data_IF_571964503978
#
_entry.id   IF_571964503978
#
_cell.length_a   1.000
_cell.length_b   1.000
_cell.length_c   1.000
_cell.angle_alpha   90.00
_cell.angle_beta   90.00
_cell.angle_gamma   90.00
#
_symmetry.space_group_name_H-M   'P 1'
#
loop_
_entity.id
_entity.type
_entity.pdbx_description
1 polymer ?
#
# COMPACT_ATOMS: atom_id res chain seq x y z
N UNK A 1 -68.81 3.25 -23.57
CA UNK A 1 -68.27 2.56 -24.43
C UNK A 1 -66.58 3.39 -24.44
N UNK A 2 -65.78 2.30 -23.74
CA UNK A 2 -63.86 3.28 -23.32
C UNK A 2 -63.50 2.07 -24.59
N UNK A 3 -62.94 2.28 -25.78
CA UNK A 3 -62.26 1.50 -26.41
C UNK A 3 -60.83 1.27 -26.04
N UNK A 4 -60.08 0.33 -25.82
CA UNK A 4 -58.45 0.29 -25.23
C UNK A 4 -57.91 0.45 -26.62
N UNK A 5 -56.96 1.04 -26.27
CA UNK A 5 -55.71 1.22 -27.40
C UNK A 5 -54.63 0.72 -26.40
N UNK A 6 -54.64 -0.28 -26.68
CA UNK A 6 -53.09 -0.98 -26.62
C UNK A 6 -52.40 -1.43 -28.14
N UNK A 7 -51.31 -0.61 -27.72
CA UNK A 7 -50.79 -0.62 -29.06
C UNK A 7 -50.06 -2.50 -29.62
N UNK A 8 -50.18 -2.33 -30.83
CA UNK A 8 -49.77 -4.09 -31.64
C UNK A 8 -48.86 -4.05 -31.14
N UNK A 9 -48.35 -6.08 -31.54
CA UNK A 9 -47.27 -6.33 -31.35
C UNK A 9 -45.99 -5.87 -31.96
N UNK A 10 -46.38 -5.45 -32.94
CA UNK A 10 -45.36 -4.61 -33.71
C UNK A 10 -45.01 -3.03 -33.15
N UNK A 11 -45.80 -2.26 -32.72
CA UNK A 11 -44.92 -1.14 -32.44
C UNK A 11 -44.06 -1.08 -30.94
N UNK A 12 -44.71 -2.31 -29.82
CA UNK A 12 -43.87 -2.60 -28.95
C UNK A 12 -42.02 -3.41 -29.70
N UNK A 13 -42.21 -3.85 -30.46
CA UNK A 13 -40.88 -4.24 -31.10
C UNK A 13 -40.01 -3.25 -31.81
N UNK A 14 -41.02 -2.49 -32.41
CA UNK A 14 -40.14 -1.32 -32.84
C UNK A 14 -39.50 -0.25 -31.87
N UNK A 15 -40.44 -0.08 -30.54
CA UNK A 15 -39.64 0.26 -29.49
C UNK A 15 -38.69 -0.21 -28.61
N UNK A 16 -38.73 -1.19 -28.87
CA UNK A 16 -38.01 -2.31 -28.16
C UNK A 16 -36.62 -2.25 -28.82
N UNK A 17 -36.28 -1.98 -30.23
CA UNK A 17 -35.32 -2.34 -31.40
C UNK A 17 -34.87 -0.69 -31.74
N UNK A 18 -35.70 0.41 -31.04
CA UNK A 18 -35.05 2.11 -31.09
C UNK A 18 -34.82 2.33 -29.79
N UNK A 19 -35.11 1.80 -28.56
CA UNK A 19 -34.54 1.82 -27.49
C UNK A 19 -33.22 0.99 -27.61
N UNK A 20 -33.17 -0.09 -28.13
CA UNK A 20 -31.63 -0.88 -27.84
C UNK A 20 -30.47 -0.21 -29.15
N UNK A 21 -31.43 0.35 -29.94
CA UNK A 21 -30.58 0.92 -30.98
C UNK A 21 -30.08 2.10 -30.33
N UNK A 22 -30.58 2.83 -29.42
CA UNK A 22 -30.11 4.17 -28.93
C UNK A 22 -29.34 4.06 -27.47
N UNK A 23 -29.42 2.65 -26.89
CA UNK A 23 -28.76 2.19 -25.99
C UNK A 23 -27.30 1.65 -26.13
N UNK A 24 -27.27 1.38 -27.75
CA UNK A 24 -25.67 0.27 -28.63
C UNK A 24 -25.52 1.81 -29.09
N UNK A 25 -26.06 3.28 -29.50
CA UNK A 25 -25.09 4.00 -29.70
C UNK A 25 -24.75 4.41 -28.15
N UNK A 26 -25.57 4.89 -27.43
CA UNK A 26 -25.20 5.07 -26.41
C UNK A 26 -24.21 4.63 -25.64
N UNK A 27 -23.53 2.83 -25.64
CA UNK A 27 -22.62 2.30 -25.63
C UNK A 27 -21.60 2.59 -26.32
N UNK A 28 -21.54 2.90 -27.64
CA UNK A 28 -20.51 3.04 -28.71
C UNK A 28 -20.08 4.33 -27.97
N UNK A 29 -20.48 5.01 -27.59
CA UNK A 29 -20.75 6.82 -27.35
C UNK A 29 -19.89 6.64 -25.72
N UNK A 30 -19.98 5.39 -25.31
CA UNK A 30 -19.16 5.66 -23.73
C UNK A 30 -17.94 4.60 -24.69
N UNK A 31 -18.17 4.07 -25.18
CA UNK A 31 -16.83 3.09 -25.57
C UNK A 31 -15.88 3.48 -26.18
N UNK A 32 -16.39 5.09 -26.94
CA UNK A 32 -14.74 6.11 -27.30
C UNK A 32 -15.16 6.91 -26.35
N UNK A 33 -14.46 6.60 -25.28
CA UNK A 33 -13.53 7.59 -24.53
C UNK A 33 -12.50 7.17 -25.64
N UNK A 34 -11.67 8.03 -26.06
CA UNK A 34 -10.62 8.60 -27.17
C UNK A 34 -9.35 8.16 -26.46
N UNK A 35 -8.77 7.01 -27.13
CA UNK A 35 -7.71 5.76 -26.93
C UNK A 35 -6.52 7.87 -27.51
N UNK A 36 -6.93 8.02 -26.14
CA UNK A 36 -5.87 9.64 -26.49
C UNK A 36 -4.34 8.60 -26.58
N UNK A 37 -3.76 9.31 -27.57
CA UNK A 37 -2.48 8.92 -28.63
C UNK A 37 -1.27 8.85 -27.25
N UNK A 38 -1.11 8.13 -26.73
CA UNK A 38 -0.18 8.83 -26.02
C UNK A 38 1.44 8.95 -26.07
N UNK A 39 1.62 8.84 -27.44
CA UNK A 39 2.99 9.56 -28.16
C UNK A 39 2.55 10.52 -28.40
N UNK A 40 2.03 11.82 -27.90
CA UNK A 40 2.06 12.95 -28.57
C UNK A 40 2.62 13.96 -27.05
N UNK A 41 3.26 13.82 -26.06
CA UNK A 41 3.79 14.54 -25.05
C UNK A 41 5.17 14.74 -25.08
N UNK A 42 6.08 14.09 -26.25
CA UNK A 42 7.14 14.05 -26.03
C UNK A 42 7.98 15.58 -26.76
N UNK A 43 7.11 16.28 -27.36
CA UNK A 43 7.58 17.49 -28.05
C UNK A 43 7.06 18.96 -27.20
N UNK A 44 8.37 19.03 -25.88
CA UNK A 44 7.43 19.73 -24.81
C UNK A 44 7.05 21.73 -25.88
N UNK A 45 8.60 21.63 -26.91
CA UNK A 45 7.95 22.64 -27.88
C UNK A 45 6.64 23.48 -28.56
N UNK A 46 5.53 22.09 -28.26
CA UNK A 46 4.11 22.17 -28.60
C UNK A 46 3.36 22.41 -27.86
N UNK A 47 3.55 22.22 -26.20
CA UNK A 47 2.66 22.62 -25.02
C UNK A 47 2.49 23.60 -24.73
N UNK A 48 1.12 24.18 -25.38
CA UNK A 48 0.71 25.39 -24.56
C UNK A 48 0.52 25.13 -23.38
N UNK A 49 1.20 25.97 -22.33
CA UNK A 49 0.88 25.83 -20.72
C UNK A 49 -0.43 26.29 -20.22
N UNK A 50 -1.27 27.03 -21.32
CA UNK A 50 -2.32 27.72 -20.43
C UNK A 50 -3.77 26.93 -21.36
N UNK A 51 -3.39 25.88 -22.23
CA UNK A 51 -4.14 25.06 -22.41
C UNK A 51 -4.51 23.64 -21.61
N UNK A 52 -6.07 23.63 -21.02
CA UNK A 52 -6.54 22.84 -20.38
C UNK A 52 -6.43 21.64 -20.29
N UNK A 53 -5.99 21.10 -21.44
CA UNK A 53 -5.58 19.55 -21.80
C UNK A 53 -3.84 19.60 -21.26
N UNK A 54 -3.42 20.77 -21.23
CA UNK A 54 -1.74 20.73 -20.72
C UNK A 54 -1.71 19.68 -18.87
N UNK A 55 -2.84 19.83 -18.71
CA UNK A 55 -2.91 19.47 -17.71
C UNK A 55 -3.93 18.13 -17.13
N UNK A 56 -3.72 17.33 -18.48
CA UNK A 56 -4.85 15.96 -18.17
C UNK A 56 -3.89 15.18 -17.60
N UNK A 57 -2.48 14.99 -17.21
CA UNK A 57 -2.10 14.06 -16.21
C UNK A 57 -2.80 14.34 -14.92
N UNK A 58 -3.00 15.46 -14.40
CA UNK A 58 -3.87 15.22 -13.34
C UNK A 58 -4.45 14.39 -12.93
N UNK A 59 -5.33 14.20 -14.10
CA UNK A 59 -6.76 13.25 -14.15
C UNK A 59 -6.32 11.53 -14.16
N UNK A 60 -4.91 11.39 -14.20
CA UNK A 60 -4.66 9.80 -14.53
C UNK A 60 -4.40 9.45 -12.90
N UNK A 61 -4.63 8.22 -12.79
CA UNK A 61 -4.72 7.46 -11.56
C UNK A 61 -3.47 6.48 -11.63
N UNK A 62 -2.77 6.98 -11.24
CA UNK A 62 -1.55 5.92 -11.51
C UNK A 62 -1.56 4.69 -10.81
N UNK A 63 -2.24 4.48 -9.50
CA UNK A 63 -3.06 3.05 -8.75
C UNK A 63 -3.01 2.05 -9.59
N UNK A 64 -4.17 3.40 -9.92
CA UNK A 64 -5.38 2.10 -11.35
C UNK A 64 -4.93 1.25 -12.34
N UNK A 65 -3.96 2.17 -13.02
CA UNK A 65 -2.71 1.89 -14.14
C UNK A 65 -1.81 0.93 -13.62
N UNK A 66 -1.48 1.03 -12.66
CA UNK A 66 -0.07 0.14 -11.95
C UNK A 66 -1.47 -1.34 -11.45
N UNK A 67 -1.98 -1.40 -10.99
CA UNK A 67 -3.20 -2.49 -10.67
C UNK A 67 -3.70 -2.99 -11.99
N UNK A 68 -3.95 -2.56 -13.26
CA UNK A 68 -4.38 -2.94 -14.51
C UNK A 68 -3.40 -3.44 -15.32
N UNK A 69 -1.92 -3.40 -15.05
CA UNK A 69 -0.88 -3.36 -15.35
C UNK A 69 -0.29 -4.80 -14.69
N UNK A 70 -0.73 -5.21 -13.73
CA UNK A 70 -0.72 -6.29 -13.20
C UNK A 70 -1.77 -7.16 -12.94
N UNK A 71 -2.70 -7.00 -13.60
CA UNK A 71 -4.15 -7.73 -13.88
C UNK A 71 -3.80 -8.23 -15.19
N UNK A 72 -3.15 -7.57 -16.47
CA UNK A 72 -2.67 -7.74 -17.05
C UNK A 72 -1.73 -9.08 -17.56
N UNK A 73 -0.61 -8.90 -16.60
CA UNK A 73 0.34 -9.69 -16.11
C UNK A 73 0.00 -11.31 -15.68
N UNK A 74 -0.91 -10.79 -14.75
CA UNK A 74 -1.92 -12.47 -14.22
C UNK A 74 -2.57 -12.80 -15.51
N UNK A 75 -3.12 -12.29 -16.14
CA UNK A 75 -3.78 -12.47 -17.25
C UNK A 75 -2.72 -13.12 -18.53
N UNK A 76 -1.55 -12.99 -18.61
CA UNK A 76 -0.62 -13.15 -19.85
C UNK A 76 -1.09 -12.53 -20.80
N UNK A 77 -1.26 -11.52 -20.64
CA UNK A 77 -1.98 -9.82 -21.44
C UNK A 77 -0.34 -9.29 -21.95
N UNK A 78 0.56 -10.16 -21.80
CA UNK A 78 2.12 -9.11 -21.89
C UNK A 78 2.06 -7.96 -22.49
N UNK A 79 1.13 -7.88 -24.12
CA UNK A 79 1.55 -6.62 -24.71
C UNK A 79 0.96 -5.36 -23.93
N UNK A 80 -0.69 -5.56 -24.31
CA UNK A 80 -1.21 -5.03 -22.67
C UNK A 80 -0.87 -4.05 -21.66
N UNK A 81 -0.34 -5.71 -20.65
CA UNK A 81 0.63 -4.40 -19.97
C UNK A 81 2.30 -4.22 -19.82
N UNK A 82 2.56 -4.10 -21.15
CA UNK A 82 3.64 -3.35 -21.32
C UNK A 82 3.24 -1.96 -21.57
N UNK A 83 1.77 -1.70 -22.73
CA UNK A 83 1.57 -0.35 -23.26
C UNK A 83 1.37 0.04 -21.46
N UNK A 84 0.52 -0.71 -19.99
CA UNK A 84 -0.03 -0.10 -18.77
C UNK A 84 1.95 0.67 -18.36
N UNK A 85 2.67 -0.46 -18.63
CA UNK A 85 4.24 0.32 -17.79
C UNK A 85 4.55 1.28 -18.91
N UNK A 86 4.34 1.20 -19.80
CA UNK A 86 5.07 2.49 -20.81
C UNK A 86 3.83 3.97 -20.37
N UNK A 87 2.92 3.63 -20.19
CA UNK A 87 2.33 4.67 -19.86
C UNK A 87 2.38 5.53 -18.13
N UNK A 88 3.02 4.19 -17.55
CA UNK A 88 3.58 4.80 -15.84
C UNK A 88 5.11 5.75 -16.23
N UNK A 89 5.58 4.78 -16.95
CA UNK A 89 6.85 5.43 -17.16
C UNK A 89 7.29 6.68 -17.65
N UNK A 90 5.89 7.56 -17.86
CA UNK A 90 6.04 8.83 -18.41
C UNK A 90 5.61 9.38 -17.26
N UNK A 91 5.12 9.20 -15.92
CA UNK A 91 5.50 9.57 -14.86
C UNK A 91 6.53 9.51 -13.82
N UNK A 92 7.14 8.80 -14.32
CA UNK A 92 8.74 8.61 -13.90
C UNK A 92 9.83 7.61 -14.41
N UNK A 93 10.44 8.21 -15.07
CA UNK A 93 11.48 7.28 -15.85
C UNK A 93 12.41 7.01 -15.31
N UNK A 94 12.57 6.94 -13.89
CA UNK A 94 13.52 6.75 -12.70
C UNK A 94 12.71 4.98 -11.98
N UNK A 95 11.54 4.54 -12.16
CA UNK A 95 10.83 3.25 -11.55
C UNK A 95 11.72 2.11 -12.04
N UNK A 96 12.79 1.95 -11.63
CA UNK A 96 13.71 0.61 -11.77
C UNK A 96 12.65 -0.30 -11.69
N UNK A 97 11.67 -0.39 -10.44
CA UNK A 97 10.75 -1.53 -10.89
C UNK A 97 9.76 -2.18 -11.93
N UNK A 98 9.13 -0.35 -12.26
CA UNK A 98 8.09 -0.79 -13.00
C UNK A 98 8.80 -0.92 -14.64
N UNK A 99 10.29 -0.27 -15.02
CA UNK A 99 11.16 -0.61 -15.93
C UNK A 99 11.47 -1.66 -15.52
N UNK A 100 12.04 -3.34 -14.81
CA UNK A 100 12.28 -4.27 -15.13
C UNK A 100 10.92 -5.15 -15.31
N UNK A 101 9.22 -4.32 -14.68
CA UNK A 101 8.24 -5.35 -15.15
C UNK A 101 7.68 -4.86 -16.41
N UNK A 102 8.55 -4.15 -17.31
CA UNK A 102 8.20 -4.20 -18.73
C UNK A 102 9.15 -4.73 -19.52
N UNK A 103 10.67 -4.90 -19.01
CA UNK A 103 11.89 -5.73 -19.24
C UNK A 103 10.86 -7.47 -19.18
N UNK A 104 10.00 -7.87 -18.45
CA UNK A 104 9.73 -8.80 -18.55
C UNK A 104 8.88 -8.91 -19.14
N UNK A 105 7.71 -7.92 -19.55
CA UNK A 105 6.72 -8.53 -20.70
C UNK A 105 7.43 -8.68 -22.05
N UNK A 106 8.57 -7.53 -22.18
CA UNK A 106 9.06 -8.07 -23.60
C UNK A 106 9.21 -9.46 -23.86
N UNK A 107 10.27 -9.91 -22.52
CA UNK A 107 10.62 -11.27 -22.44
C UNK A 107 9.75 -12.68 -22.39
N UNK A 108 8.78 -12.14 -22.36
CA UNK A 108 7.63 -13.28 -22.44
C UNK A 108 7.04 -12.57 -23.62
N UNK A 109 7.23 -11.87 -24.24
CA UNK A 109 6.57 -11.54 -25.76
C UNK A 109 7.89 -12.08 -26.98
N UNK A 110 8.78 -12.54 -26.20
CA UNK A 110 9.93 -12.86 -27.30
C UNK A 110 10.58 -11.85 -27.92
N UNK A 111 10.44 -10.89 -27.31
CA UNK A 111 11.31 -9.19 -27.69
C UNK A 111 12.50 -8.92 -27.15
N UNK A 112 13.31 -9.54 -27.28
CA UNK A 112 14.98 -9.90 -26.96
C UNK A 112 15.91 -8.22 -26.32
N UNK A 113 15.72 -7.44 -28.01
CA UNK A 113 16.14 -5.81 -27.73
C UNK A 113 15.95 -5.33 -27.27
N UNK A 114 14.17 -5.43 -26.90
CA UNK A 114 13.64 -4.23 -26.06
C UNK A 114 13.66 -5.24 -24.83
N UNK A 115 13.25 -6.34 -24.08
CA UNK A 115 14.18 -6.39 -22.76
C UNK A 115 15.55 -6.35 -22.81
N UNK A 116 16.15 -6.49 -23.36
CA UNK A 116 17.65 -6.34 -23.17
C UNK A 116 17.68 -4.23 -22.17
N UNK A 117 17.18 -3.53 -24.02
CA UNK A 117 17.34 -2.15 -23.28
C UNK A 117 16.50 -2.13 -22.80
N UNK A 118 15.72 -2.45 -21.80
CA UNK A 118 14.62 -2.14 -20.43
C UNK A 118 15.35 -2.40 -19.35
N UNK A 119 16.03 -3.60 -19.39
CA UNK A 119 17.08 -4.03 -18.06
C UNK A 119 18.06 -2.61 -18.16
N UNK A 120 19.08 -2.83 -18.80
CA UNK A 120 19.98 -1.52 -19.42
C UNK A 120 19.29 -0.62 -18.33
N UNK A 121 18.09 -0.04 -18.91
CA UNK A 121 17.66 1.07 -18.23
C UNK A 121 17.24 0.98 -16.79
N UNK A 122 16.49 -0.18 -16.39
CA UNK A 122 16.31 -0.60 -14.87
C UNK A 122 17.67 -1.02 -13.89
N UNK A 123 18.75 -1.13 -14.81
CA UNK A 123 20.36 -1.34 -13.85
C UNK A 123 20.16 0.29 -13.41
N UNK A 124 20.70 1.17 -14.53
CA UNK A 124 20.88 2.76 -14.31
C UNK A 124 19.96 3.29 -13.30
N UNK A 125 18.64 2.65 -13.35
CA UNK A 125 17.41 3.51 -12.51
C UNK A 125 17.41 2.58 -11.06
N UNK A 126 18.95 2.20 -10.74
CA UNK A 126 19.22 1.67 -9.44
C UNK A 126 18.25 -0.08 -9.33
N UNK A 127 18.26 -0.63 -10.54
CA UNK A 127 17.44 -1.86 -10.13
C UNK A 127 19.05 -2.80 -9.85
N UNK A 128 19.10 -3.41 -8.63
CA UNK A 128 20.58 -4.33 -8.10
C UNK A 128 20.14 -5.72 -7.92
N UNK A 129 18.97 -6.29 -7.93
CA UNK A 129 18.56 -7.93 -7.91
C UNK A 129 18.83 -8.27 -9.28
N UNK A 130 20.33 -8.85 -9.07
CA UNK A 130 20.96 -9.53 -9.97
C UNK A 130 20.69 -10.74 -10.42
N UNK A 131 20.52 -11.60 -8.89
CA UNK A 131 19.96 -12.90 -8.46
C UNK A 131 18.66 -13.21 -9.59
N UNK A 132 17.82 -12.35 -9.32
CA UNK A 132 16.29 -12.46 -9.80
C UNK A 132 16.81 -12.43 -11.20
N UNK A 133 17.32 -11.33 -11.64
CA UNK A 133 17.74 -11.37 -13.15
C UNK A 133 18.48 -12.33 -14.08
N UNK A 134 19.17 -13.26 -13.36
CA UNK A 134 19.65 -14.17 -14.28
C UNK A 134 19.03 -15.75 -13.88
N UNK A 135 17.85 -15.77 -12.93
CA UNK A 135 17.30 -16.54 -12.51
C UNK A 135 15.75 -16.53 -13.28
N UNK A 136 15.07 -15.07 -13.19
CA UNK A 136 13.74 -14.88 -13.89
C UNK A 136 13.33 -15.85 -15.09
N UNK A 137 11.90 -16.76 -14.74
CA UNK A 137 11.41 -17.28 -16.01
C UNK A 137 10.74 -16.78 -16.88
N UNK A 138 10.39 -15.34 -16.63
CA UNK A 138 9.91 -14.12 -17.80
C UNK A 138 11.03 -14.10 -18.80
N UNK A 139 12.32 -14.59 -18.82
CA UNK A 139 13.22 -14.48 -19.65
C UNK A 139 13.81 -15.93 -20.15
N UNK A 140 13.05 -16.66 -19.62
CA UNK A 140 13.48 -18.31 -20.49
C UNK A 140 13.49 -17.95 -22.18
N UNK A 141 12.72 -17.76 -22.62
CA UNK A 141 12.16 -17.26 -24.41
C UNK A 141 13.43 -16.59 -24.82
N UNK A 142 14.15 -16.09 -24.58
CA UNK A 142 14.91 -14.85 -24.75
C UNK A 142 16.51 -15.67 -24.33
N UNK A 143 16.70 -16.28 -23.18
CA UNK A 143 17.91 -16.44 -22.24
C UNK A 143 18.74 -16.51 -23.11
N UNK A 144 19.05 -17.28 -24.23
CA UNK A 144 19.62 -17.90 -25.22
C UNK A 144 19.99 -16.96 -26.33
N UNK A 145 19.85 -16.00 -26.45
CA UNK A 145 19.63 -14.59 -27.67
C UNK A 145 21.16 -14.29 -27.11
N UNK A 146 22.14 -13.27 -27.84
CA UNK A 146 23.05 -12.82 -27.91
C UNK A 146 23.25 -11.47 -26.94
N UNK A 147 22.17 -11.63 -27.77
CA UNK A 147 21.81 -10.01 -26.49
C UNK A 147 21.67 -10.02 -25.23
N UNK A 148 20.74 -11.24 -24.86
CA UNK A 148 20.93 -11.48 -23.11
C UNK A 148 21.48 -11.74 -22.63
N UNK A 149 22.78 -12.57 -23.02
CA UNK A 149 24.06 -13.22 -22.78
C UNK A 149 24.76 -12.44 -22.61
N UNK A 150 24.98 -11.59 -23.72
CA UNK A 150 25.75 -10.26 -23.62
C UNK A 150 25.50 -9.45 -22.83
N UNK A 151 23.88 -9.25 -22.09
CA UNK A 151 23.84 -8.11 -20.71
C UNK A 151 24.35 -9.14 -19.66
N UNK A 152 23.85 -10.40 -19.60
CA UNK A 152 23.95 -11.46 -18.46
C UNK A 152 25.84 -11.47 -18.10
N UNK A 153 26.94 -11.12 -18.92
CA UNK A 153 28.13 -11.09 -19.12
C UNK A 153 28.92 -9.81 -18.29
N UNK A 154 28.07 -9.17 -18.43
CA UNK A 154 28.21 -7.62 -17.46
C UNK A 154 27.97 -7.68 -16.01
N UNK A 155 26.62 -8.58 -15.37
CA UNK A 155 26.64 -8.94 -14.21
C UNK A 155 28.08 -8.44 -13.40
N UNK A 156 28.57 -9.44 -13.05
CA UNK A 156 29.75 -9.91 -12.59
C UNK A 156 30.19 -8.53 -12.20
N UNK A 157 30.59 -7.53 -13.42
CA UNK A 157 30.95 -5.90 -13.35
C UNK A 157 30.32 -5.17 -12.54
N UNK A 158 29.30 -5.39 -12.85
CA UNK A 158 28.31 -4.16 -11.81
C UNK A 158 28.23 -5.02 -10.24
N UNK A 159 28.32 -5.88 -10.23
CA UNK A 159 28.37 -6.70 -8.56
C UNK A 159 29.49 -5.90 -7.93
N UNK A 160 30.70 -6.12 -8.71
CA UNK A 160 32.18 -5.70 -8.73
C UNK A 160 32.32 -3.80 -7.85
N UNK A 161 31.44 -3.31 -8.97
CA UNK A 161 31.35 -1.44 -8.93
C UNK A 161 30.55 -1.40 -7.69
N UNK A 162 29.69 -2.44 -7.25
CA UNK A 162 29.09 -2.13 -5.86
C UNK A 162 29.95 -2.29 -4.55
N UNK A 163 30.46 -3.11 -4.84
CA UNK A 163 31.58 -3.70 -3.35
C UNK A 163 30.39 -4.81 -2.37
N UNK A 164 31.25 -4.48 -1.09
CA UNK A 164 30.48 -5.03 -0.08
C UNK A 164 29.40 -4.05 0.60
N UNK A 165 28.02 -4.51 0.72
CA UNK A 165 27.30 -3.63 1.65
C UNK A 165 27.17 -3.79 2.83
N UNK A 166 27.58 -2.60 3.91
CA UNK A 166 27.62 -3.14 5.39
C UNK A 166 26.84 -2.41 5.37
N UNK A 167 25.81 -2.73 6.60
CA UNK A 167 24.70 -1.92 7.24
C UNK A 167 25.41 -1.73 8.39
N UNK A 168 24.78 -0.41 9.16
CA UNK A 168 25.25 0.11 10.11
C UNK A 168 24.22 0.33 10.94
N UNK A 169 23.82 0.53 11.90
CA UNK A 169 22.20 1.08 12.96
C UNK A 169 23.17 2.47 13.36
N UNK A 170 22.16 3.33 12.59
CA UNK A 170 22.27 4.66 13.38
C UNK A 170 21.38 5.44 13.77
N UNK A 171 20.93 6.61 14.41
CA UNK A 171 19.79 7.06 15.04
C UNK A 171 19.70 8.27 13.90
N UNK A 172 18.36 8.55 13.69
CA UNK A 172 17.98 9.37 12.73
C UNK A 172 16.77 9.97 13.74
N UNK A 173 16.11 11.48 12.94
CA UNK A 173 15.50 12.00 13.56
C UNK A 173 13.98 11.16 12.97
N UNK A 174 13.38 11.86 13.80
CA UNK A 174 11.87 11.08 13.10
C UNK A 174 10.51 12.06 13.36
N UNK A 175 9.60 12.61 12.09
CA UNK A 175 8.83 13.16 12.11
C UNK A 175 7.79 12.02 13.28
N UNK A 176 7.02 13.55 13.92
CA UNK A 176 6.14 12.52 14.76
C UNK A 176 5.05 13.85 14.78
N UNK A 177 3.97 14.00 14.12
CA UNK A 177 2.57 14.91 14.47
C UNK A 177 1.99 14.07 15.50
N UNK A 178 1.53 15.33 16.22
CA UNK A 178 0.76 15.40 17.32
C UNK A 178 -0.92 16.42 17.23
N UNK A 179 -2.19 16.16 17.53
CA UNK A 179 -3.25 16.76 17.57
C UNK A 179 -3.70 16.37 19.05
N UNK A 180 -3.83 17.68 19.71
CA UNK A 180 -4.37 17.74 20.63
C UNK A 180 -6.18 18.23 20.71
N UNK A 181 -6.73 17.14 21.26
CA UNK A 181 -7.92 17.52 21.85
C UNK A 181 -8.49 19.17 21.74
N UNK A 182 -9.75 19.58 21.40
CA UNK A 182 -9.76 20.93 21.40
C UNK A 182 -9.73 21.39 22.25
N UNK A 183 -10.33 21.04 23.37
CA UNK A 183 -10.46 21.86 24.88
C UNK A 183 -9.41 20.70 26.04
N UNK A 184 -8.39 21.08 25.43
CA UNK A 184 -7.07 20.55 26.10
C UNK A 184 -6.81 21.02 27.54
N UNK A 185 -6.29 20.43 28.26
CA UNK A 185 -6.59 21.39 29.59
C UNK A 185 -5.29 20.13 30.14
N UNK A 186 -3.95 20.69 30.68
CA UNK A 186 -2.98 19.98 31.43
C UNK A 186 -3.35 18.75 32.80
N UNK A 187 -4.57 19.47 33.51
CA UNK A 187 -4.33 19.42 34.63
C UNK A 187 -5.18 17.70 34.57
N UNK A 188 -5.83 17.57 33.34
CA UNK A 188 -6.56 16.12 32.81
C UNK A 188 -5.47 15.29 31.88
N UNK A 189 -5.65 14.18 32.63
CA UNK A 189 -5.50 12.79 31.52
C UNK A 189 -6.18 12.43 30.52
N UNK A 190 -5.65 11.97 29.82
CA UNK A 190 -6.43 11.87 28.20
C UNK A 190 -5.91 10.53 27.54
N UNK A 191 -6.59 9.09 27.07
CA UNK A 191 -5.86 8.14 26.45
C UNK A 191 -5.57 9.23 24.80
N UNK A 192 -4.15 8.41 24.84
CA UNK A 192 -3.33 8.42 23.70
C UNK A 192 -3.83 7.40 22.22
N UNK A 193 -3.97 7.81 20.89
CA UNK A 193 -4.28 6.95 20.31
C UNK A 193 -2.88 7.24 19.22
N UNK A 194 -2.17 6.42 19.21
CA UNK A 194 -1.20 6.83 17.92
C UNK A 194 -1.39 5.57 16.87
N UNK A 195 -1.54 6.15 15.62
CA UNK A 195 -1.74 5.65 14.46
C UNK A 195 -0.35 5.42 13.43
N UNK A 196 -0.17 4.25 13.58
CA UNK A 196 0.75 3.65 12.26
C UNK A 196 0.25 3.43 10.87
N UNK A 197 0.85 4.88 9.77
CA UNK A 197 0.43 4.15 8.04
C UNK A 197 0.69 3.02 7.74
N UNK A 198 0.01 2.98 6.72
CA UNK A 198 0.43 1.66 5.54
C UNK A 198 0.82 1.59 5.08
N UNK A 199 2.04 0.80 4.43
CA UNK A 199 3.13 0.98 3.47
C UNK A 199 3.16 1.90 1.94
N UNK A 200 3.94 2.80 1.94
CA UNK A 200 3.77 3.54 0.78
C UNK A 200 2.84 5.41 1.44
N UNK A 201 2.49 4.76 3.11
CA UNK A 201 1.79 6.33 3.07
C UNK A 201 2.73 7.24 4.61
N UNK A 202 1.89 8.17 5.26
CA UNK A 202 2.64 8.94 5.79
C UNK A 202 1.99 9.95 7.23
N UNK A 203 3.17 10.30 8.55
CA UNK A 203 2.22 10.87 9.06
C UNK A 203 1.29 11.67 8.80
N UNK A 204 1.24 12.45 7.80
CA UNK A 204 0.17 13.56 7.77
C UNK A 204 -1.41 12.75 7.17
N UNK A 205 -1.18 12.18 6.39
CA UNK A 205 -2.75 11.35 5.74
C UNK A 205 -2.74 10.27 7.39
N UNK A 206 -2.11 9.95 8.04
CA UNK A 206 -2.77 9.08 9.11
C UNK A 206 -3.48 9.91 10.21
N UNK A 207 -2.96 11.24 10.42
CA UNK A 207 -3.41 11.94 11.68
C UNK A 207 -4.15 12.56 10.81
N UNK A 208 -4.53 13.10 10.06
CA UNK A 208 -5.88 13.74 9.19
C UNK A 208 -6.76 12.92 8.96
N UNK A 209 -6.22 11.49 8.62
CA UNK A 209 -7.51 10.37 8.93
C UNK A 209 -8.51 10.33 10.31
N UNK A 210 -7.83 10.39 11.42
CA UNK A 210 -7.86 10.05 12.79
C UNK A 210 -8.36 11.50 13.08
N UNK A 211 -7.81 12.71 12.57
CA UNK A 211 -7.87 14.32 13.22
C UNK A 211 -9.87 14.41 12.81
N UNK A 212 -9.97 13.67 11.04
CA UNK A 212 -10.84 13.91 10.65
C UNK A 212 -12.09 13.66 11.13
N UNK A 213 -12.34 12.27 11.80
CA UNK A 213 -13.01 11.22 12.45
C UNK A 213 -13.68 11.83 14.33
N UNK A 214 -12.22 12.07 14.51
CA UNK A 214 -12.13 12.34 16.25
C UNK A 214 -11.49 13.40 17.00
N UNK A 215 -11.75 14.57 16.27
CA UNK A 215 -11.35 15.81 16.72
C UNK A 215 -12.53 16.66 17.49
N UNK A 216 -13.45 15.93 17.70
CA UNK A 216 -14.36 16.38 18.84
C UNK A 216 -14.19 15.62 20.18
N UNK A 217 -13.18 14.62 20.11
CA UNK A 217 -13.40 13.63 21.41
C UNK A 217 -12.20 13.92 22.02
N UNK A 218 -12.04 13.90 23.48
CA UNK A 218 -10.83 14.14 24.41
C UNK A 218 -9.92 12.78 24.42
N UNK A 219 -9.50 13.13 23.01
CA UNK A 219 -8.01 12.08 22.89
C UNK A 219 -6.94 12.41 22.17
N UNK A 220 -6.09 12.80 22.56
CA UNK A 220 -4.53 13.03 22.01
C UNK A 220 -4.66 12.00 20.81
N UNK A 221 -3.91 12.56 19.74
CA UNK A 221 -3.97 11.93 18.25
C UNK A 221 -2.52 11.51 18.11
N UNK A 222 -1.57 11.30 17.76
CA UNK A 222 -0.48 11.15 17.20
C UNK A 222 0.28 10.66 16.14
N UNK A 223 0.70 10.42 15.33
CA UNK A 223 1.10 9.63 14.03
C UNK A 223 2.49 10.15 13.48
N UNK A 224 3.52 9.06 14.30
CA UNK A 224 4.75 8.78 14.15
C UNK A 224 4.84 8.69 12.16
N UNK A 225 6.30 9.02 11.76
CA UNK A 225 6.99 8.80 10.41
C UNK A 225 7.05 6.81 10.56
N UNK A 226 6.93 6.75 9.23
CA UNK A 226 7.76 5.07 8.77
C UNK A 226 9.02 5.32 8.68
N UNK A 227 9.94 4.55 9.38
CA UNK A 227 11.28 4.44 9.71
C UNK A 227 11.97 4.30 7.92
N UNK A 228 11.53 3.93 7.05
CA UNK A 228 11.99 3.63 6.01
C UNK A 228 11.19 4.76 4.53
N UNK A 229 12.29 5.07 4.34
CA UNK A 229 11.15 5.54 2.67
C UNK A 229 11.00 5.08 1.83
N UNK A 230 9.57 4.72 1.06
CA UNK A 230 9.29 4.38 -0.03
C UNK A 230 9.15 4.74 -1.37
N UNK A 231 9.73 4.48 -2.10
CA UNK A 231 10.33 5.50 -3.98
C UNK A 231 9.28 4.60 -4.69
N UNK A 232 8.51 3.40 -4.45
CA UNK A 232 7.91 2.65 -5.23
C UNK A 232 6.87 4.15 -5.66
N UNK A 233 6.38 5.08 -5.06
CA UNK A 233 5.50 6.10 -5.37
C UNK A 233 5.78 7.34 -5.46
N UNK A 234 5.13 8.10 -7.06
CA UNK A 234 5.59 9.06 -7.22
C UNK A 234 5.52 10.57 -6.83
N UNK A 235 4.62 10.66 -5.95
CA UNK A 235 4.06 11.43 -5.37
C UNK A 235 4.32 11.95 -3.96
N UNK A 236 4.87 12.64 -3.09
CA UNK A 236 5.02 13.39 -2.24
C UNK A 236 6.16 12.38 -1.50
N UNK A 237 5.92 12.41 0.07
CA UNK A 237 6.96 11.80 0.67
C UNK A 237 6.19 10.53 1.16
N UNK A 238 6.84 9.32 0.96
CA UNK A 238 6.28 7.87 0.95
C UNK A 238 6.67 7.15 1.99
N UNK A 239 6.37 6.47 2.48
CA UNK A 239 7.27 5.66 3.78
C UNK A 239 6.83 4.07 4.10
N UNK A 240 8.15 3.46 5.04
CA UNK A 240 7.23 2.10 5.59
C UNK A 240 7.89 2.06 6.75
N UNK A 241 7.65 1.12 7.17
CA UNK A 241 7.80 0.67 8.54
C UNK A 241 9.16 -0.45 8.55
N UNK A 242 9.07 -0.89 7.32
CA UNK A 242 10.10 -2.22 6.75
C UNK A 242 11.02 -1.87 5.83
N UNK A 243 11.95 -2.05 6.02
CA UNK A 243 13.09 -1.94 5.29
C UNK A 243 13.03 -2.22 3.80
N UNK A 244 12.93 -1.47 2.82
CA UNK A 244 12.54 -2.06 1.44
C UNK A 244 14.02 -3.06 0.95
N UNK A 245 13.35 -4.05 0.82
CA UNK A 245 14.58 -4.85 0.22
C UNK A 245 14.58 -6.38 0.29
N UNK A 246 15.13 -6.85 -0.70
CA UNK A 246 14.66 -8.18 -1.24
C UNK A 246 15.60 -9.15 -0.25
N UNK A 247 16.47 -8.64 0.66
CA UNK A 247 17.34 -9.17 1.56
C UNK A 247 16.87 -9.61 3.00
N UNK A 248 15.79 -10.35 3.12
CA UNK A 248 14.98 -10.76 4.55
C UNK A 248 15.64 -10.31 5.23
N UNK A 249 17.15 -10.81 5.48
CA UNK A 249 17.97 -10.84 6.73
C UNK A 249 17.95 -9.38 7.08
N UNK A 250 18.02 -8.60 6.39
CA UNK A 250 18.05 -6.98 6.90
C UNK A 250 16.72 -6.73 7.12
N UNK A 251 15.85 -7.51 7.51
CA UNK A 251 14.60 -7.28 8.08
C UNK A 251 14.84 -7.70 9.63
N UNK A 252 15.59 -8.54 10.32
CA UNK A 252 15.94 -8.92 11.30
C UNK A 252 16.85 -7.87 12.20
N UNK A 253 17.45 -6.74 11.38
CA UNK A 253 17.95 -5.49 12.12
C UNK A 253 16.90 -4.36 12.01
N UNK A 254 15.83 -4.46 10.77
CA UNK A 254 15.76 -3.43 10.22
C UNK A 254 13.91 -3.31 11.25
N UNK A 255 13.42 -4.09 11.27
CA UNK A 255 12.23 -4.37 11.98
C UNK A 255 12.34 -4.20 13.66
N UNK A 256 13.57 -4.30 14.18
CA UNK A 256 13.60 -4.25 15.53
C UNK A 256 13.82 -2.58 15.65
N UNK A 257 14.60 -1.92 14.81
CA UNK A 257 14.67 -0.66 15.46
C UNK A 257 13.35 -0.02 14.68
N UNK A 258 12.49 -0.42 14.20
CA UNK A 258 10.76 0.48 13.88
C UNK A 258 10.85 0.36 15.32
N UNK A 259 10.31 -0.75 15.94
CA UNK A 259 9.77 -1.10 16.75
C UNK A 259 9.86 -0.43 18.10
N UNK A 260 11.29 -0.62 18.43
CA UNK A 260 12.27 0.83 19.31
C UNK A 260 11.96 2.04 19.23
N UNK A 261 12.17 2.43 17.73
CA UNK A 261 11.78 3.88 17.85
C UNK A 261 9.87 4.34 18.03
N UNK A 262 9.35 3.15 17.93
CA UNK A 262 7.51 3.49 18.37
C UNK A 262 7.42 3.27 19.79
N UNK A 263 8.48 2.47 20.55
CA UNK A 263 8.53 2.74 22.13
C UNK A 263 9.22 3.97 22.52
N UNK A 264 10.49 4.71 22.00
CA UNK A 264 10.61 5.88 22.14
C UNK A 264 9.55 7.01 21.99
N UNK A 265 9.14 6.87 21.09
CA UNK A 265 7.65 7.71 20.46
C UNK A 265 6.38 7.84 21.57
N UNK A 266 6.46 6.47 22.47
CA UNK A 266 5.55 6.84 23.48
C UNK A 266 6.17 7.24 24.83
N UNK A 267 7.16 7.04 25.19
CA UNK A 267 8.27 8.08 26.41
C UNK A 267 8.33 8.98 26.16
N UNK A 268 8.84 9.56 24.87
CA UNK A 268 8.12 11.03 24.45
C UNK A 268 7.20 11.85 24.78
N UNK A 269 6.27 11.26 24.51
CA UNK A 269 4.60 11.64 24.37
C UNK A 269 3.98 11.67 26.40
N UNK A 270 4.73 10.85 26.59
CA UNK A 270 4.28 10.36 28.13
C UNK A 270 4.97 10.99 28.87
N UNK A 271 6.31 11.77 28.61
CA UNK A 271 6.96 12.89 29.24
C UNK A 271 6.19 14.15 29.00
N UNK A 272 5.99 14.44 28.27
CA UNK A 272 4.98 15.61 27.21
C UNK A 272 3.68 16.05 27.39
N UNK A 273 2.84 15.07 27.91
CA UNK A 273 1.51 15.05 27.38
C UNK A 273 0.86 14.64 28.70
N UNK A 274 -0.24 14.83 29.36
CA UNK A 274 -0.85 13.80 30.67
C UNK A 274 -1.64 12.61 30.00
N UNK A 275 -1.16 11.79 29.61
CA UNK A 275 -1.81 10.19 28.76
C UNK A 275 -2.11 9.55 30.02
N UNK A 276 -3.23 9.18 29.66
CA UNK A 276 -4.17 7.89 31.12
C UNK A 276 -3.37 6.47 30.67
N UNK A 277 -3.55 6.30 28.99
CA UNK A 277 -3.72 5.08 28.37
C UNK A 277 -2.97 5.02 27.06
N UNK A 278 -2.18 4.27 26.66
CA UNK A 278 -1.83 4.18 25.24
C UNK A 278 -2.55 3.40 24.40
N UNK A 279 -3.17 3.27 23.31
CA UNK A 279 -3.61 2.64 22.25
C UNK A 279 -2.45 2.54 20.88
N UNK A 280 -2.38 1.65 20.25
CA UNK A 280 -1.67 1.89 18.95
C UNK A 280 -2.84 1.20 17.92
N UNK A 281 -3.07 1.89 16.72
CA UNK A 281 -3.99 1.69 15.68
C UNK A 281 -3.05 1.31 14.14
N UNK A 282 -2.59 0.36 13.99
CA UNK A 282 -2.25 -0.13 12.58
C UNK A 282 -2.66 0.04 11.58
N UNK A 283 -2.77 0.59 9.86
CA UNK A 283 -3.46 0.43 8.63
C UNK A 283 -2.49 -0.43 7.69
N UNK A 284 -2.89 -1.95 7.48
CA UNK A 284 -2.01 -2.35 6.04
C UNK A 284 -0.82 -2.78 7.38
N UNK A 285 -0.02 -2.58 6.58
CA UNK A 285 1.68 -2.62 6.84
C UNK A 285 1.47 -2.15 8.71
N UNK A 286 1.44 -1.10 8.76
CA UNK A 286 1.00 -0.63 10.08
C UNK A 286 0.76 -1.37 11.06
N UNK A 287 -0.35 -2.20 10.88
CA UNK A 287 -1.00 -3.39 12.12
C UNK A 287 -0.04 -4.34 12.25
N UNK A 288 0.95 -5.03 11.60
CA UNK A 288 1.94 -5.83 12.16
C UNK A 288 2.70 -5.00 13.09
N UNK A 289 2.77 -3.69 12.46
CA UNK A 289 4.21 -3.08 13.47
C UNK A 289 3.13 -3.02 15.12
N UNK A 290 1.93 -2.23 15.10
CA UNK A 290 1.34 -2.40 16.11
C UNK A 290 1.07 -3.58 16.95
N UNK A 291 0.99 -5.03 16.71
CA UNK A 291 1.10 -6.42 17.18
C UNK A 291 2.72 -6.25 17.65
N UNK A 292 3.60 -6.40 16.54
CA UNK A 292 4.97 -6.37 17.11
C UNK A 292 5.47 -5.42 18.48
N UNK A 293 4.89 -3.70 18.21
CA UNK A 293 5.29 -3.19 19.42
C UNK A 293 4.54 -3.73 20.84
N UNK A 294 2.84 -4.03 20.76
CA UNK A 294 2.37 -4.59 21.48
C UNK A 294 2.69 -5.88 21.89
N UNK A 295 3.29 -6.95 21.34
CA UNK A 295 4.11 -8.04 21.84
C UNK A 295 5.37 -8.15 23.13
N UNK A 296 6.05 -6.80 22.44
CA UNK A 296 7.43 -6.60 22.34
C UNK A 296 7.79 -5.58 23.71
N UNK A 297 6.89 -4.77 24.05
CA UNK A 297 6.71 -4.17 25.02
C UNK A 297 5.24 -3.97 25.59
N UNK A 298 4.53 -4.92 25.99
CA UNK A 298 3.17 -5.31 26.83
C UNK A 298 2.57 -4.20 28.01
N UNK A 299 3.52 -3.58 28.81
CA UNK A 299 3.52 -2.76 29.90
C UNK A 299 3.10 -1.25 29.15
N UNK A 300 3.12 -1.09 27.75
CA UNK A 300 3.53 0.44 26.74
C UNK A 300 1.95 0.58 26.64
N UNK A 301 0.73 -0.69 26.74
CA UNK A 301 -0.19 -0.21 25.43
C UNK A 301 -1.53 -0.66 26.45
N UNK A 302 -1.98 -0.41 26.38
CA UNK A 302 -3.97 -0.67 26.90
C UNK A 302 -4.39 -1.66 26.13
N UNK A 303 -4.00 -1.45 24.24
CA UNK A 303 -4.54 -1.84 23.38
C UNK A 303 -4.05 -1.64 22.14
N UNK A 304 -4.54 -2.78 21.32
CA UNK A 304 -3.95 -2.77 19.83
C UNK A 304 -5.09 -2.74 18.83
N UNK A 305 -4.99 -1.89 18.09
CA UNK A 305 -6.21 -1.93 17.07
C UNK A 305 -5.30 -1.93 15.42
N UNK A 306 -6.35 -3.24 14.91
CA UNK A 306 -5.41 -3.53 13.89
C UNK A 306 -6.66 -3.16 12.49
N UNK A 307 -6.15 -2.49 11.45
CA UNK A 307 -7.39 -2.68 10.06
C UNK A 307 -6.62 -2.78 9.23
N UNK A 308 -7.23 -3.95 8.55
CA UNK A 308 -6.87 -4.27 7.12
C UNK A 308 -5.31 -4.86 7.09
N UNK A 309 -4.87 -5.61 8.05
CA UNK A 309 -3.22 -5.44 8.13
C UNK A 309 -3.13 -7.61 8.09
N UNK A 310 -1.69 -7.40 8.03
CA UNK A 310 -1.78 -9.02 8.78
C UNK A 310 -0.75 -8.97 9.95
N UNK A 311 -1.32 -10.08 10.64
CA UNK A 311 -0.38 -10.48 12.00
C UNK A 311 1.12 -10.55 11.34
N UNK A 312 1.63 -10.66 12.40
CA UNK A 312 3.32 -10.83 12.04
C UNK A 312 3.74 -12.18 12.46
N UNK A 313 4.71 -12.67 11.40
CA UNK A 313 4.99 -14.46 11.34
C UNK A 313 5.41 -14.04 12.55
N UNK A 314 5.48 -15.67 12.92
CA UNK A 314 6.48 -16.09 14.28
C UNK A 314 7.28 -17.40 13.80
N UNK A 315 8.04 -17.21 14.76
CA UNK A 315 8.98 -18.50 14.63
C UNK A 315 9.32 -19.05 13.13
N UNK A 316 9.63 -18.02 12.47
CA UNK A 316 10.48 -18.36 11.07
C UNK A 316 11.64 -17.92 11.14
N UNK A 317 12.71 -18.55 10.23
CA UNK A 317 13.93 -17.81 10.18
C UNK A 317 14.09 -16.68 10.05
N UNK A 318 12.91 -15.54 9.75
CA UNK A 318 13.28 -14.22 9.22
C UNK A 318 12.17 -13.59 11.01
N UNK A 319 11.80 -14.31 11.88
CA UNK A 319 10.65 -13.78 12.19
C UNK A 319 11.71 -12.99 13.80
N UNK A 320 10.88 -11.70 14.09
CA UNK A 320 11.64 -11.35 15.26
C UNK A 320 10.66 -11.37 16.90
N UNK A 321 9.55 -12.12 16.58
CA UNK A 321 8.86 -12.34 17.49
C UNK A 321 8.59 -14.27 17.46
N UNK A 322 8.40 -14.79 18.57
CA UNK A 322 8.35 -15.87 18.46
C UNK A 322 7.11 -16.14 19.60
N UNK A 323 6.20 -17.24 18.64
CA UNK A 323 5.20 -17.52 19.03
C UNK A 323 4.16 -17.63 20.96
N UNK A 324 5.47 -18.60 21.66
CA UNK A 324 5.72 -18.09 23.10
C UNK A 324 5.63 -16.73 23.52
N UNK A 325 6.33 -15.63 23.33
CA UNK A 325 6.58 -14.45 23.84
C UNK A 325 4.96 -14.00 23.41
N UNK A 326 3.77 -14.32 22.24
CA UNK A 326 2.68 -13.93 22.59
C UNK A 326 1.71 -14.45 23.79
N UNK A 327 1.87 -16.18 23.87
CA UNK A 327 1.42 -16.91 24.62
C UNK A 327 1.37 -16.60 26.03
N UNK A 328 2.79 -16.24 25.78
CA UNK A 328 3.31 -16.10 27.62
C UNK A 328 3.45 -14.46 28.11
N UNK A 329 3.18 -13.54 27.35
CA UNK A 329 3.08 -12.25 27.54
C UNK A 329 2.27 -11.47 28.13
N UNK A 330 2.37 -10.43 28.95
CA UNK A 330 1.17 -9.93 29.30
C UNK A 330 0.07 -9.60 28.92
N UNK A 331 -1.39 -9.14 28.37
CA UNK A 331 -2.11 -9.57 28.07
C UNK A 331 -2.84 -7.69 27.76
N UNK A 332 -3.14 -7.78 26.72
CA UNK A 332 -3.95 -6.35 26.03
C UNK A 332 -5.09 -6.16 25.25
N UNK A 333 -5.83 -5.59 25.36
CA UNK A 333 -7.06 -5.00 24.51
C UNK A 333 -6.76 -5.48 23.23
N UNK A 334 -7.21 -5.91 22.32
CA UNK A 334 -7.09 -6.07 20.80
C UNK A 334 -8.44 -5.89 19.93
N UNK A 335 -8.45 -5.07 19.10
CA UNK A 335 -9.53 -4.72 18.32
C UNK A 335 -8.82 -4.70 16.81
N UNK A 336 -9.77 -5.84 16.18
CA UNK A 336 -9.41 -6.23 14.52
C UNK A 336 -10.38 -5.71 13.60
N UNK A 337 -10.25 -5.21 12.43
CA UNK A 337 -11.38 -4.56 11.74
C UNK A 337 -10.79 -5.25 10.50
N UNK A 338 -11.72 -5.53 9.45
CA UNK A 338 -11.71 -5.86 8.27
C UNK A 338 -12.85 -5.84 7.57
N UNK A 339 -12.25 -4.93 5.99
CA UNK A 339 -13.57 -4.42 5.35
C UNK A 339 -13.74 -5.55 4.50
N UNK A 340 -15.32 -5.75 4.04
CA UNK A 340 -15.65 -7.41 3.44
C UNK A 340 -15.69 -6.84 2.27
N UNK A 341 -14.71 -5.95 1.37
CA UNK A 341 -14.22 -5.51 0.00
C UNK A 341 -12.65 -5.84 -0.27
N UNK A 342 -12.48 -6.16 0.79
CA UNK A 342 -11.23 -5.63 0.85
C UNK A 342 -10.22 -6.98 -0.02
N UNK A 343 -9.88 -6.46 -1.15
CA UNK A 343 -8.76 -6.97 -2.55
C UNK A 343 -7.84 -7.51 -2.36
N UNK A 344 -7.08 -6.36 -1.51
CA UNK A 344 -5.71 -7.03 -0.65
C UNK A 344 -5.58 -8.15 0.17
N UNK A 345 -6.32 -7.99 1.21
CA UNK A 345 -6.35 -9.05 2.05
C UNK A 345 -7.39 -9.74 1.94
N UNK A 346 -7.60 -11.36 1.86
CA UNK A 346 -8.72 -12.15 1.93
C UNK A 346 -8.99 -11.86 3.19
N UNK A 347 -10.94 -12.23 3.41
CA UNK A 347 -11.57 -11.94 4.35
C UNK A 347 -11.28 -13.76 4.93
N UNK A 348 -11.57 -13.32 6.13
CA UNK A 348 -11.10 -14.38 7.04
C UNK A 348 -9.76 -14.29 7.98
N UNK A 349 -8.73 -13.26 7.22
CA UNK A 349 -7.60 -13.28 8.29
C UNK A 349 -7.67 -12.70 9.07
N UNK A 350 -8.42 -11.54 9.39
CA UNK A 350 -8.98 -10.87 10.59
C UNK A 350 -9.70 -12.19 12.00
N UNK A 351 -10.63 -13.21 11.47
CA UNK A 351 -10.92 -14.16 12.04
C UNK A 351 -10.28 -14.90 12.03
N UNK A 352 -9.28 -15.86 11.87
CA UNK A 352 -8.43 -16.18 12.33
C UNK A 352 -7.48 -15.60 13.43
N UNK A 353 -6.85 -14.36 12.85
CA UNK A 353 -5.87 -13.84 14.00
C UNK A 353 -6.82 -13.61 15.08
N UNK A 354 -8.00 -13.35 15.08
CA UNK A 354 -9.35 -13.08 16.35
C UNK A 354 -9.38 -14.61 16.64
N UNK A 355 -9.23 -15.71 16.51
CA UNK A 355 -9.32 -16.97 17.09
C UNK A 355 -7.92 -17.41 17.40
N UNK A 356 -6.69 -17.07 17.35
CA UNK A 356 -5.26 -17.21 17.66
C UNK A 356 -5.34 -16.28 18.68
N UNK A 357 -5.61 -15.31 18.33
CA UNK A 357 -5.21 -14.42 20.19
C UNK A 357 -5.96 -14.66 21.17
N UNK A 358 -7.43 -15.21 20.90
CA UNK A 358 -8.65 -15.63 22.04
C UNK A 358 -8.24 -16.74 22.66
N UNK A 359 -7.56 -17.71 22.27
CA UNK A 359 -6.57 -19.27 22.22
C UNK A 359 -5.89 -18.92 23.28
N UNK A 360 -4.81 -17.65 23.11
CA UNK A 360 -3.84 -17.01 23.86
C UNK A 360 -4.48 -15.68 25.21
N UNK A 361 -5.44 -16.11 25.06
CA UNK A 361 -6.27 -15.62 26.52
C UNK A 361 -6.05 -13.98 26.47
N UNK A 362 -6.23 -13.51 24.93
CA UNK A 362 -6.23 -11.77 24.82
C UNK A 362 -8.02 -11.47 24.37
N UNK A 363 -8.36 -10.62 25.21
CA UNK A 363 -9.36 -10.22 24.66
C UNK A 363 -9.64 -9.42 23.54
N UNK A 364 -10.73 -9.70 22.45
CA UNK A 364 -10.49 -9.51 20.94
C UNK A 364 -11.49 -9.13 20.69
N UNK A 365 -11.97 -7.63 20.29
CA UNK A 365 -13.39 -7.63 19.43
C UNK A 365 -12.51 -7.64 17.64
N UNK A 366 -13.68 -8.08 17.34
CA UNK A 366 -13.56 -8.61 15.70
C UNK A 366 -14.91 -7.90 14.81
N UNK A 367 -14.33 -6.61 14.18
CA UNK A 367 -15.43 -6.05 13.74
C UNK A 367 -15.21 -6.13 11.80
N UNK A 368 -16.07 -6.85 11.01
CA UNK A 368 -16.27 -6.07 9.77
C UNK A 368 -17.21 -5.04 9.14
N UNK A 369 -16.37 -4.63 8.26
CA UNK A 369 -17.65 -3.07 7.96
C UNK A 369 -17.54 -3.25 6.33
N UNK A 370 -18.30 -2.59 6.07
CA UNK A 370 -18.88 -2.34 4.81
C UNK A 370 -17.89 -1.06 3.91
N UNK A 371 -16.65 -1.44 3.32
CA UNK A 371 -15.38 -0.98 2.62
C UNK A 371 -14.88 -2.08 2.04
N UNK A 372 -13.34 -1.32 1.46
CA UNK A 372 -12.24 -1.87 0.87
C UNK A 372 -11.55 -1.60 2.13
N UNK A 373 -9.79 -1.79 1.65
CA UNK A 373 -8.62 -1.45 2.19
C UNK A 373 -8.82 -0.17 2.09
N UNK A 374 -9.22 0.60 3.53
CA UNK A 374 -8.73 1.53 3.57
C UNK A 374 -9.61 1.82 5.27
N UNK A 375 -9.25 3.15 5.74
CA UNK A 375 -10.07 3.48 6.93
C UNK A 375 -11.48 4.63 7.20
N UNK A 376 -12.34 4.00 7.31
CA UNK A 376 -13.52 5.24 7.12
C UNK A 376 -14.16 5.73 8.61
N UNK A 377 -14.19 6.84 8.91
CA UNK A 377 -14.32 7.41 9.95
C UNK A 377 -15.63 6.93 10.83
N UNK A 378 -16.58 6.02 10.58
CA UNK A 378 -17.47 5.57 11.22
C UNK A 378 -16.61 4.09 12.04
N UNK A 379 -15.67 3.44 11.00
CA UNK A 379 -14.90 2.90 12.05
C UNK A 379 -13.66 3.08 13.10
N UNK A 380 -13.28 4.69 13.17
CA UNK A 380 -12.46 5.70 13.78
C UNK A 380 -13.48 5.28 15.23
N UNK A 381 -14.59 5.96 15.11
CA UNK A 381 -16.02 6.52 15.83
C UNK A 381 -16.36 4.97 16.78
N UNK A 382 -16.30 4.22 16.11
CA UNK A 382 -16.34 2.67 17.14
C UNK A 382 -15.20 2.37 18.15
N UNK A 383 -13.78 2.53 16.77
CA UNK A 383 -12.71 2.23 17.77
C UNK A 383 -12.88 2.90 18.53
N UNK A 384 -12.76 4.31 18.76
CA UNK A 384 -12.90 5.20 20.06
C UNK A 384 -13.81 4.68 21.14
N UNK A 385 -14.90 4.71 20.33
CA UNK A 385 -15.95 3.46 21.71
C UNK A 385 -15.38 2.59 22.13
N UNK A 386 -14.77 2.20 21.51
CA UNK A 386 -14.30 0.63 22.39
C UNK A 386 -12.80 0.92 23.10
N UNK A 387 -12.33 1.58 22.78
CA UNK A 387 -11.16 2.71 24.02
C UNK A 387 -11.63 2.86 25.18
N UNK A 388 -13.20 3.61 25.23
CA UNK A 388 -13.80 4.11 26.27
C UNK A 388 -14.47 3.19 27.46
N UNK A 389 -14.56 2.26 26.32
CA UNK A 389 -15.19 1.29 27.33
C UNK A 389 -13.97 0.23 28.56
N UNK A 390 -13.88 0.26 30.05
CA UNK A 390 -13.40 0.16 30.86
C UNK A 390 -13.62 -1.96 31.00
#
# INVERSE_FOLDING_TARGET
>A
MITNIFPTNIARKLIFAALFLVFFIFMISMGHAEKKDIHEIADYEKIDPLNEKAVDFLEVDYNKLLQQANQFVREKKYFEAAQCYLALLKFNLNDSTTIYNLACCYGQLGKADLAVKSLDMAIRADFRDFELLKNDKDFAGIRHTPEFMNLLSRVPVWEDIRGEAIYVKTSKLMELLVKLPQKFDSSRKYPLLIGLHGNGGNSEQMLAAMNHALKKEPVILAAPQGAYPNFSQLRGQHFSWEIQTRNRELWKIGDPLSIENLNEVVQVLRKKYPISEVYILGFSQGAAYAFLSGFKYPEMVAGIISIGGLFPETDTEFSILQEKEIENGKKFRVFIAQGNNDRLHSLGLGAKTTEKLKKYGYEVEYQEYEGGHEITPELLKKIYSWMAKK
#
